data_IF_348798634387
#
_entry.id   IF_348798634387
#
_cell.length_a   1.000
_cell.length_b   1.000
_cell.length_c   1.000
_cell.angle_alpha   90.00
_cell.angle_beta   90.00
_cell.angle_gamma   90.00
#
_symmetry.space_group_name_H-M   'P 1'
#
loop_
_entity.id
_entity.type
_entity.pdbx_description
1 polymer ?
#
# COMPACT_ATOMS: atom_id res chain seq x y z
N UNK A 1 -18.01 -10.96 7.43
CA UNK A 1 -18.35 -10.58 6.11
C UNK A 1 -18.16 -9.60 5.93
N UNK A 2 -18.61 -8.62 6.69
CA UNK A 2 -18.14 -7.25 6.78
C UNK A 2 -16.72 -6.74 6.96
N UNK A 3 -15.97 -7.51 7.48
CA UNK A 3 -14.00 -7.26 7.89
C UNK A 3 -13.54 -7.80 6.79
N UNK A 4 -14.43 -8.39 5.93
CA UNK A 4 -13.16 -8.81 4.71
C UNK A 4 -13.55 -7.81 3.48
N UNK A 5 -14.96 -6.94 3.45
CA UNK A 5 -14.93 -5.66 2.41
C UNK A 5 -14.57 -4.62 2.77
N UNK A 6 -14.67 -4.59 4.77
CA UNK A 6 -13.97 -3.03 4.80
C UNK A 6 -12.39 -2.93 4.42
N UNK A 7 -12.00 -4.14 5.09
CA UNK A 7 -10.44 -4.49 4.42
C UNK A 7 -9.68 -4.73 3.43
N UNK A 8 -10.90 -5.36 2.51
CA UNK A 8 -10.62 -5.22 1.01
C UNK A 8 -10.24 -3.73 0.71
N UNK A 9 -11.39 -2.91 0.74
CA UNK A 9 -11.85 -1.07 0.40
C UNK A 9 -10.72 -0.62 0.89
N UNK A 10 -10.23 -0.45 2.08
CA UNK A 10 -8.93 0.12 2.81
C UNK A 10 -8.08 -0.28 2.33
N UNK A 11 -7.77 -1.51 2.18
CA UNK A 11 -6.16 -2.08 1.60
C UNK A 11 -6.24 -1.44 -0.49
N UNK A 12 -7.34 -1.28 -0.83
CA UNK A 12 -7.32 -0.94 -2.57
C UNK A 12 -7.13 0.60 -2.31
N UNK A 13 -7.89 1.51 -1.36
CA UNK A 13 -7.72 2.94 -1.38
C UNK A 13 -6.55 3.22 -0.85
N UNK A 14 -5.56 2.43 0.30
CA UNK A 14 -4.36 2.89 0.70
C UNK A 14 -3.38 2.49 -0.91
N UNK A 15 -3.87 1.65 -1.22
CA UNK A 15 -2.42 1.08 -2.30
C UNK A 15 -3.06 2.15 -3.45
N UNK A 16 -3.71 2.80 -3.67
CA UNK A 16 -4.24 3.50 -4.73
C UNK A 16 -3.53 4.78 -4.51
N UNK A 17 -3.66 5.45 -2.89
CA UNK A 17 -3.09 6.62 -2.57
C UNK A 17 -1.33 6.48 -2.58
N UNK A 18 -0.54 5.43 -1.79
CA UNK A 18 1.00 5.09 -2.45
C UNK A 18 1.55 4.83 -3.59
N UNK A 19 0.66 4.82 -4.16
CA UNK A 19 0.68 4.52 -5.59
C UNK A 19 0.71 5.90 -6.29
N UNK A 20 -0.01 6.71 -6.20
CA UNK A 20 -0.46 7.55 -6.66
C UNK A 20 0.60 8.61 -6.13
N UNK A 21 0.94 8.85 -4.80
CA UNK A 21 2.04 9.52 -4.35
C UNK A 21 3.58 9.18 -4.92
N UNK A 22 3.46 8.25 -5.23
CA UNK A 22 4.93 7.41 -5.54
C UNK A 22 5.48 8.17 -6.96
N UNK A 23 4.11 7.65 -7.77
CA UNK A 23 4.15 8.87 -9.42
C UNK A 23 4.46 10.06 -8.78
N UNK A 24 3.64 10.47 -8.70
CA UNK A 24 3.44 12.38 -7.85
C UNK A 24 5.13 12.78 -7.53
N UNK A 25 5.40 12.57 -7.12
CA UNK A 25 6.82 12.25 -6.21
C UNK A 25 7.94 12.43 -7.29
N UNK A 26 7.75 11.32 -8.07
CA UNK A 26 8.79 10.79 -9.07
C UNK A 26 8.67 11.51 -10.15
N UNK A 27 7.45 12.03 -10.77
CA UNK A 27 7.86 12.77 -11.79
C UNK A 27 7.40 13.87 -11.96
N UNK A 28 7.32 14.70 -10.46
CA UNK A 28 6.99 16.20 -10.49
C UNK A 28 8.14 16.90 -9.39
N UNK A 29 8.60 16.07 -7.92
CA UNK A 29 9.33 16.70 -7.66
C UNK A 29 11.04 16.73 -7.30
N UNK A 30 11.06 15.30 -7.37
CA UNK A 30 12.49 14.31 -7.42
C UNK A 30 13.43 13.90 -8.44
N UNK A 31 12.33 13.69 -9.59
CA UNK A 31 12.69 12.95 -10.74
C UNK A 31 12.88 11.66 -10.54
N UNK A 32 13.63 10.32 -11.07
CA UNK A 32 13.78 9.07 -11.33
C UNK A 32 14.45 8.59 -10.32
N UNK A 33 15.58 9.44 -9.75
CA UNK A 33 17.03 9.00 -9.54
C UNK A 33 15.98 9.74 -7.88
N UNK A 34 15.45 10.53 -7.60
CA UNK A 34 14.96 11.06 -6.16
C UNK A 34 13.98 10.29 -6.16
N UNK A 35 13.18 9.82 -6.72
CA UNK A 35 12.08 8.60 -6.36
C UNK A 35 12.15 7.83 -6.09
N UNK A 36 13.31 6.98 -6.48
CA UNK A 36 13.81 5.72 -5.98
C UNK A 36 14.05 5.33 -4.56
N UNK A 37 14.31 5.82 -3.64
CA UNK A 37 14.06 5.49 -1.88
C UNK A 37 12.63 6.05 -1.71
N UNK A 38 11.73 6.73 -2.35
CA UNK A 38 10.65 6.51 -1.47
C UNK A 38 9.96 5.40 -2.58
N UNK A 39 9.85 4.86 -3.48
CA UNK A 39 9.38 3.44 -4.09
C UNK A 39 9.92 2.44 -3.00
N UNK A 40 10.93 2.23 -2.87
CA UNK A 40 11.18 1.41 -1.93
C UNK A 40 10.50 1.08 -0.54
N UNK A 41 10.00 2.50 -0.08
CA UNK A 41 9.42 2.78 0.86
C UNK A 41 8.20 2.38 0.45
N UNK A 42 7.35 2.86 -0.29
CA UNK A 42 5.91 2.59 -0.92
C UNK A 42 6.11 1.06 -1.18
N UNK A 43 6.86 -0.11 -1.71
CA UNK A 43 6.61 -1.08 -1.81
C UNK A 43 7.01 -2.06 -0.92
N UNK A 44 7.67 -1.31 0.22
CA UNK A 44 7.68 -2.22 1.69
C UNK A 44 6.14 -2.06 2.38
N UNK A 45 5.57 -0.97 2.43
CA UNK A 45 4.34 -0.37 3.12
C UNK A 45 3.21 -1.22 2.32
N UNK A 46 2.81 -1.43 1.30
CA UNK A 46 2.64 -2.04 0.23
C UNK A 46 2.30 -3.50 0.86
N UNK A 47 3.78 -4.08 0.91
CA UNK A 47 3.65 -5.35 1.20
C UNK A 47 2.76 -5.80 2.51
N UNK A 48 3.35 -4.49 4.09
CA UNK A 48 2.69 -4.64 5.06
C UNK A 48 1.56 -4.13 4.76
N UNK A 49 0.51 -3.74 4.05
CA UNK A 49 -1.01 -3.43 3.99
C UNK A 49 -1.39 -4.35 3.46
N UNK A 50 -0.53 -5.12 2.85
CA UNK A 50 -1.16 -7.22 2.07
C UNK A 50 -1.37 -7.77 3.19
N UNK A 51 0.05 -7.96 4.05
CA UNK A 51 -0.15 -8.61 5.18
C UNK A 51 -0.35 -8.21 6.27
N UNK A 52 -1.18 -7.27 6.70
CA UNK A 52 -2.09 -6.25 7.65
C UNK A 52 -3.78 -7.09 6.85
N UNK A 53 -4.12 -6.98 5.51
CA UNK A 53 -5.12 -7.66 4.98
C UNK A 53 -5.47 -9.51 5.33
N UNK A 54 -4.34 -10.12 5.11
CA UNK A 54 -3.93 -11.44 5.24
C UNK A 54 -4.19 -11.82 6.54
N UNK A 55 -3.54 -11.19 7.52
CA UNK A 55 -3.70 -11.34 9.30
C UNK A 55 -4.93 -11.04 9.98
N UNK A 56 -5.48 -9.80 9.19
CA UNK A 56 -6.87 -9.61 9.95
C UNK A 56 -8.11 -9.97 9.20
N UNK A 57 -7.82 -10.77 7.86
CA UNK A 57 -9.11 -11.06 7.67
C UNK A 57 -9.09 -12.79 6.98
N UNK A 58 -8.19 -12.96 6.48
CA UNK A 58 -7.81 -14.50 6.30
C UNK A 58 -7.14 -15.35 7.21
N UNK A 59 -6.18 -15.06 8.40
CA UNK A 59 -5.91 -15.80 9.25
C UNK A 59 -6.92 -16.25 10.14
N UNK A 60 -7.21 -17.71 10.08
CA UNK A 60 -8.30 -18.15 11.14
C UNK A 60 -7.58 -18.09 12.52
N UNK A 61 -8.37 -17.09 13.59
CA UNK A 61 -7.84 -17.10 14.92
C UNK A 61 -8.89 -18.11 15.49
N UNK A 62 -7.33 -18.71 16.13
CA UNK A 62 -7.63 -19.91 16.70
C UNK A 62 -7.52 -19.65 18.11
#
# INVERSE_FOLDING_TARGET
>A
MMEKISGLIGTALIATFVLGLAGSISTGFAGFWGGLPFWVICVFVLALVVYDFWDSCLRPKK
#
